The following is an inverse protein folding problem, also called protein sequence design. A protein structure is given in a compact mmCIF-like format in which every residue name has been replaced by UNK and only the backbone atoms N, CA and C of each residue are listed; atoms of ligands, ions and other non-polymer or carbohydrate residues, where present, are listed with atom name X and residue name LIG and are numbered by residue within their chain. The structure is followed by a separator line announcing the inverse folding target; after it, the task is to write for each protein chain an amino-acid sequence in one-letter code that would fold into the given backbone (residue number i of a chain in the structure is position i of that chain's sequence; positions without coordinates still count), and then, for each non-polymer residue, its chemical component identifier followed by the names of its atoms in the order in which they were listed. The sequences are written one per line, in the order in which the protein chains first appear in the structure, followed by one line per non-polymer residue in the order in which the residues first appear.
data_IF_520626338502
#
_entry.id   IF_520626338502
#
_cell.length_a   1.000
_cell.length_b   1.000
_cell.length_c   1.000
_cell.angle_alpha   90.00
_cell.angle_beta   90.00
_cell.angle_gamma   90.00
#
_symmetry.space_group_name_H-M   'P 1'
#
loop_
_entity.id
_entity.type
_entity.pdbx_description
1 polymer ?
#
# COMPACT_ATOMS: atom_id res chain seq x y z
N UNK A 1 1.10 -10.63 -4.10
CA UNK A 1 1.37 -12.69 -3.48
C UNK A 1 1.95 -12.20 -2.35
N UNK A 2 1.30 -12.71 -0.55
CA UNK A 2 2.32 -12.50 0.03
C UNK A 2 2.08 -14.03 0.82
N UNK A 3 2.66 -13.94 2.12
CA UNK A 3 2.20 -15.35 2.89
C UNK A 3 0.82 -15.82 3.04
N UNK A 4 -0.02 -14.76 3.09
CA UNK A 4 -1.59 -14.86 3.51
C UNK A 4 -2.41 -14.96 2.42
N UNK A 5 -1.76 -14.36 1.05
CA UNK A 5 -2.86 -14.21 -0.42
C UNK A 5 -2.31 -15.32 -1.31
N UNK A 6 -3.07 -16.14 -1.85
CA UNK A 6 -2.30 -17.20 -2.82
C UNK A 6 -2.62 -16.40 -3.96
N UNK A 7 -1.85 -16.99 -4.92
CA UNK A 7 -2.24 -16.44 -6.39
C UNK A 7 -3.65 -16.94 -7.09
N UNK A 8 -4.09 -18.26 -6.74
CA UNK A 8 -5.11 -18.76 -7.11
C UNK A 8 -6.34 -17.79 -6.25
N UNK A 9 -6.12 -17.61 -5.34
CA UNK A 9 -7.14 -16.56 -4.75
C UNK A 9 -7.43 -15.43 -5.20
N UNK A 10 -5.65 -14.57 -5.71
CA UNK A 10 -5.68 -13.66 -6.44
C UNK A 10 -6.66 -13.93 -7.69
N UNK A 11 -6.54 -14.76 -8.87
CA UNK A 11 -6.99 -14.82 -10.21
C UNK A 11 -8.56 -15.31 -9.78
N UNK A 12 -8.88 -15.87 -8.99
CA UNK A 12 -10.68 -16.00 -8.67
C UNK A 12 -11.35 -14.42 -8.13
N UNK A 13 -10.59 -14.07 -7.37
CA UNK A 13 -11.15 -12.41 -7.20
C UNK A 13 -10.67 -11.86 -8.67
N UNK A 14 -9.58 -11.64 -9.43
CA UNK A 14 -9.80 -10.87 -10.38
C UNK A 14 -10.49 -11.21 -11.82
N UNK A 15 -11.07 -12.24 -11.85
CA UNK A 15 -11.98 -12.95 -12.54
C UNK A 15 -13.73 -12.50 -12.74
N UNK A 16 -13.77 -12.45 -10.60
CA UNK A 16 -15.27 -11.92 -10.57
C UNK A 16 -15.25 -10.88 -10.26
N UNK A 17 -14.13 -9.85 -10.38
CA UNK A 17 -14.51 -7.93 -10.26
C UNK A 17 -14.44 -7.56 -11.50
N UNK A 18 -13.44 -8.06 -12.49
CA UNK A 18 -14.12 -7.92 -13.75
C UNK A 18 -15.27 -8.48 -14.49
N UNK A 19 -15.57 -9.61 -13.99
CA UNK A 19 -17.06 -10.06 -14.13
C UNK A 19 -18.06 -9.09 -14.19
N UNK A 20 -18.20 -8.35 -12.83
CA UNK A 20 -19.25 -7.45 -12.16
C UNK A 20 -19.13 -6.93 -12.59
N UNK A 21 -17.94 -6.26 -13.04
CA UNK A 21 -17.75 -4.68 -13.40
C UNK A 21 -16.93 -3.71 -12.63
N UNK A 22 -16.21 -2.63 -12.96
CA UNK A 22 -16.23 -1.33 -11.48
C UNK A 22 -14.85 -1.39 -11.52
N UNK A 23 -13.68 -2.53 -12.24
CA UNK A 23 -12.55 -2.33 -12.55
C UNK A 23 -11.88 -3.23 -13.85
N UNK A 24 -11.18 -2.72 -14.29
CA UNK A 24 -10.50 -2.87 -15.39
C UNK A 24 -9.35 -3.90 -15.44
N UNK A 25 -8.10 -3.55 -14.45
CA UNK A 25 -6.72 -3.64 -14.32
C UNK A 25 -6.95 -4.64 -12.46
N UNK A 26 -5.77 -5.15 -12.10
CA UNK A 26 -5.44 -5.84 -10.89
C UNK A 26 -3.90 -5.62 -11.05
N UNK A 27 -3.46 -4.93 -10.15
CA UNK A 27 -1.52 -5.11 -10.16
C UNK A 27 -1.47 -5.68 -8.50
N UNK A 28 -0.48 -7.24 -9.12
CA UNK A 28 0.13 -7.77 -7.93
C UNK A 28 1.19 -7.71 -7.71
N UNK A 29 1.55 -7.28 -6.43
CA UNK A 29 2.31 -6.93 -5.86
C UNK A 29 2.95 -8.03 -5.10
N UNK A 30 4.38 -8.85 -5.88
CA UNK A 30 4.56 -10.40 -5.07
C UNK A 30 5.82 -9.40 -3.83
N UNK A 31 5.23 -9.97 -2.96
CA UNK A 31 6.45 -9.34 -1.55
C UNK A 31 6.89 -10.28 -0.94
N UNK A 32 7.91 -10.22 -0.30
CA UNK A 32 8.53 -11.55 0.51
C UNK A 32 8.00 -11.67 1.62
N UNK A 33 8.07 -13.27 1.53
CA UNK A 33 7.20 -14.28 2.25
C UNK A 33 8.11 -14.48 3.57
N UNK A 34 7.86 -13.30 4.22
CA UNK A 34 8.49 -13.39 6.04
C UNK A 34 7.62 -12.69 6.88
N UNK A 35 7.46 -13.21 7.91
CA UNK A 35 6.21 -12.35 9.37
C UNK A 35 6.80 -11.17 9.02
N UNK A 36 7.73 -10.54 8.59
CA UNK A 36 7.75 -8.64 9.02
C UNK A 36 6.41 -8.15 7.81
N UNK A 37 6.34 -8.88 6.96
CA UNK A 37 5.35 -8.31 5.53
C UNK A 37 4.16 -9.39 5.28
N UNK A 38 3.35 -9.33 5.93
CA UNK A 38 1.98 -10.17 6.08
C UNK A 38 1.40 -9.54 5.02
N UNK A 39 1.12 -8.20 4.83
CA UNK A 39 0.06 -7.92 4.12
C UNK A 39 0.68 -6.85 3.08
N UNK A 40 -0.11 -6.89 2.02
CA UNK A 40 0.85 -5.79 1.24
C UNK A 40 0.35 -3.73 2.10
N UNK A 41 -0.22 -3.89 2.66
CA UNK A 41 -1.00 -2.46 3.38
C UNK A 41 -0.28 -2.33 4.60
N UNK A 42 0.90 -3.31 5.50
CA UNK A 42 1.61 -3.17 6.13
C UNK A 42 2.95 -2.32 5.92
N UNK A 43 3.13 -2.83 4.17
CA UNK A 43 4.22 -2.34 3.77
C UNK A 43 3.96 -0.98 2.49
N UNK A 44 2.90 -0.65 2.33
CA UNK A 44 2.21 0.40 0.91
C UNK A 44 1.47 0.19 1.27
N UNK A 45 0.88 1.81 1.50
CA UNK A 45 -0.36 2.58 1.39
C UNK A 45 -0.21 3.47 0.78
N UNK A 46 -1.29 3.89 -0.16
CA UNK A 46 -1.97 5.05 -0.69
C UNK A 46 -2.67 6.23 0.21
N UNK A 47 -1.39 7.29 0.53
CA UNK A 47 -1.94 8.29 1.30
C UNK A 47 -2.39 10.19 0.71
N UNK A 48 -2.48 9.85 -0.76
CA UNK A 48 -3.01 11.13 -1.72
C UNK A 48 -3.13 10.93 -2.85
N UNK A 49 -3.75 11.49 -4.11
CA UNK A 49 -3.97 11.11 -5.22
C UNK A 49 -2.86 10.50 -5.85
N UNK A 50 -1.39 11.38 -5.51
CA UNK A 50 0.00 10.88 -6.35
C UNK A 50 1.00 10.43 -4.94
N UNK A 51 0.50 10.29 -3.93
CA UNK A 51 1.71 10.06 -2.52
C UNK A 51 0.64 8.66 -2.27
N UNK A 52 2.36 7.76 -2.26
CA UNK A 52 2.29 6.56 -1.20
C UNK A 52 3.47 6.61 -0.23
N UNK A 53 2.64 5.73 1.24
CA UNK A 53 3.98 5.98 1.91
C UNK A 53 4.44 3.90 1.31
N UNK A 54 5.58 3.86 1.59
CA UNK A 54 6.36 2.44 1.37
C UNK A 54 7.84 2.60 2.90
N UNK A 55 7.25 0.96 2.50
CA UNK A 55 8.71 0.74 3.03
C UNK A 55 9.57 0.07 2.59
N UNK A 56 11.10 1.07 2.77
CA UNK A 56 12.56 0.70 1.90
C UNK A 56 12.70 -0.60 1.81
N UNK A 57 11.95 -1.67 2.60
CA UNK A 57 12.57 -3.02 2.52
C UNK A 57 11.65 -4.26 1.17
N UNK A 58 11.31 -3.40 0.80
CA UNK A 58 10.33 -3.73 -0.35
C UNK A 58 10.54 -2.88 -2.02
N UNK A 59 11.36 -2.31 -1.73
CA UNK A 59 11.48 -1.54 -2.52
C UNK A 59 13.39 -1.95 -3.10
N UNK A 60 13.39 -2.88 -2.67
CA UNK A 60 14.68 -4.62 -3.70
C UNK A 60 13.73 -5.11 -4.20
N UNK A 61 13.82 -6.11 -5.34
CA UNK A 61 13.74 -6.71 -6.54
C UNK A 61 11.99 -7.06 -6.47
N UNK A 62 11.14 -6.25 -6.64
CA UNK A 62 9.54 -5.83 -6.37
C UNK A 62 9.14 -6.63 -7.98
N UNK A 63 8.83 -7.69 -7.54
CA UNK A 63 8.05 -8.04 -8.90
C UNK A 63 6.54 -7.49 -8.89
N UNK A 64 6.18 -7.06 -10.15
CA UNK A 64 4.81 -6.20 -9.99
C UNK A 64 4.21 -7.11 -11.64
N UNK A 65 2.90 -7.64 -11.40
CA UNK A 65 2.37 -8.18 -12.39
C UNK A 65 1.14 -7.47 -12.48
N UNK A 66 0.45 -7.09 -14.09
CA UNK A 66 -0.46 -6.20 -14.00
C UNK A 66 -1.44 -7.63 -14.48
N UNK A 67 -2.99 -7.85 -14.18
CA UNK A 67 -3.80 -8.59 -14.73
C UNK A 67 -4.81 -7.80 -15.23
N UNK A 68 -5.29 -8.11 -16.52
CA UNK A 68 -6.57 -7.76 -17.35
C UNK A 68 -7.42 -9.07 -17.78
N UNK A 69 -8.60 -8.46 -18.42
CA UNK A 69 -9.20 -9.09 -18.52
C UNK A 69 -9.07 -9.59 -20.20
N UNK A 70 -8.77 -10.75 -20.56
CA UNK A 70 -8.43 -11.65 -21.53
C UNK A 70 -9.37 -11.59 -23.08
N UNK A 71 -10.83 -10.99 -22.91
CA UNK A 71 -11.85 -10.45 -23.85
C UNK A 71 -13.00 -11.95 -24.13
N UNK A 72 -12.38 -13.11 -23.38
CA UNK A 72 -13.27 -14.55 -23.62
C UNK A 72 -13.71 -15.23 -22.09
N UNK A 73 -13.61 -14.31 -21.18
CA UNK A 73 -13.86 -14.67 -19.85
C UNK A 73 -12.69 -15.05 -18.95
N UNK A 74 -11.37 -15.03 -19.15
CA UNK A 74 -10.38 -15.51 -18.76
C UNK A 74 -9.36 -14.11 -18.34
N UNK A 75 -8.30 -14.54 -17.86
CA UNK A 75 -7.34 -13.61 -17.73
C UNK A 75 -5.79 -13.86 -17.99
N UNK A 76 -5.55 -11.81 -18.37
CA UNK A 76 -3.97 -12.03 -19.23
C UNK A 76 -3.03 -11.67 -17.86
N UNK A 77 -2.01 -12.09 -17.95
CA UNK A 77 -1.10 -11.43 -16.89
C UNK A 77 0.14 -11.30 -17.89
N UNK A 78 0.93 -9.82 -17.33
CA UNK A 78 1.92 -9.24 -17.26
C UNK A 78 2.78 -9.42 -16.38
N UNK A 79 4.30 -9.33 -16.54
CA UNK A 79 5.07 -8.93 -16.08
C UNK A 79 5.83 -7.44 -15.84
N UNK A 80 6.04 -6.85 -14.96
CA UNK A 80 6.57 -5.59 -15.33
C UNK A 80 7.81 -5.47 -15.01
N UNK A 81 8.96 -4.68 -15.34
CA UNK A 81 10.14 -4.22 -15.37
C UNK A 81 10.58 -2.76 -15.43
N UNK A 82 10.08 -2.12 -15.17
CA UNK A 82 10.55 -1.16 -14.63
C UNK A 82 10.49 -0.59 -12.77
N UNK A 83 10.47 0.89 -12.52
CA UNK A 83 10.65 1.22 -11.10
C UNK A 83 8.48 1.36 -10.92
N UNK A 84 8.96 1.28 -9.56
CA UNK A 84 7.42 1.26 -8.74
C UNK A 84 6.60 2.44 -9.40
N UNK A 85 7.37 3.89 -9.33
CA UNK A 85 7.12 5.11 -9.32
C UNK A 85 6.66 5.13 -10.77
N UNK A 86 7.22 4.43 -12.28
CA UNK A 86 6.72 4.76 -13.36
C UNK A 86 5.80 4.16 -13.55
N UNK A 87 5.67 2.62 -13.06
CA UNK A 87 4.35 1.76 -12.91
C UNK A 87 3.43 2.47 -12.63
N UNK A 88 3.20 2.76 -11.31
CA UNK A 88 1.92 4.20 -10.68
C UNK A 88 1.90 5.28 -11.40
N UNK A 89 2.31 5.86 -12.13
CA UNK A 89 2.37 6.90 -13.13
C UNK A 89 1.55 6.28 -14.50
N UNK A 90 2.10 5.28 -15.23
CA UNK A 90 1.26 4.83 -15.72
C UNK A 90 -0.51 4.43 -15.47
N UNK A 91 -0.26 3.67 -14.73
CA UNK A 91 -1.24 3.30 -14.30
C UNK A 91 -2.76 4.00 -13.52
N UNK A 92 -2.57 5.10 -13.24
CA UNK A 92 -3.31 5.92 -11.98
C UNK A 92 -3.35 7.20 -13.30
N UNK A 93 -2.28 7.13 -14.06
CA UNK A 93 -2.86 8.10 -15.17
C UNK A 93 -1.99 9.66 -14.70
N UNK A 94 -0.94 9.49 -14.37
CA UNK A 94 -0.31 10.48 -13.08
C UNK A 94 0.96 11.17 -13.85
N UNK A 95 1.15 12.24 -13.84
CA UNK A 95 2.25 12.83 -14.22
C UNK A 95 3.51 12.37 -13.51
N UNK A 96 3.45 12.49 -11.98
CA UNK A 96 4.40 11.76 -10.92
C UNK A 96 3.82 10.90 -10.19
N UNK A 97 4.33 10.46 -9.36
CA UNK A 97 4.23 9.51 -8.42
C UNK A 97 5.56 9.84 -7.26
N UNK A 98 4.55 10.16 -5.90
CA UNK A 98 5.92 10.34 -4.84
C UNK A 98 5.86 9.66 -3.67
N UNK A 99 7.45 8.12 -3.50
CA UNK A 99 7.08 7.03 -2.24
C UNK A 99 8.09 7.90 -1.35
N UNK A 100 6.80 8.14 -0.33
CA UNK A 100 7.31 8.36 0.96
C UNK A 100 7.76 7.64 1.80
N UNK A 101 9.29 7.81 2.15
CA UNK A 101 9.88 6.33 2.99
C UNK A 101 9.69 5.82 4.16
N UNK A 102 8.79 5.13 4.42
CA UNK A 102 8.75 4.75 6.28
C UNK A 102 10.26 4.95 6.78
N UNK A 103 10.04 5.83 8.16
CA UNK A 103 11.41 6.22 8.70
C UNK A 103 12.58 7.07 7.99
N UNK A 104 12.35 7.74 6.70
CA UNK A 104 13.27 8.33 6.10
C UNK A 104 14.24 7.30 5.42
N UNK A 105 14.54 6.44 5.52
CA UNK A 105 15.47 5.67 5.13
C UNK A 105 17.23 5.30 5.61
N UNK A 106 16.18 5.85 7.35
CA UNK A 106 17.34 5.30 8.00
C UNK A 106 17.07 3.53 8.72
N UNK A 107 18.02 3.17 8.60
CA UNK A 107 17.47 1.51 8.53
C UNK A 107 16.82 0.99 10.27
N UNK A 108 17.43 1.93 11.12
CA UNK A 108 17.17 2.05 12.79
C UNK A 108 15.80 2.10 12.83
N UNK A 109 15.52 3.11 11.89
CA UNK A 109 13.86 4.15 12.09
C UNK A 109 12.73 3.45 11.29
N UNK A 110 13.68 3.16 10.50
CA UNK A 110 12.66 2.27 9.47
C UNK A 110 12.30 0.88 10.12
N UNK A 111 13.00 0.23 10.45
CA UNK A 111 12.92 -1.32 11.07
C UNK A 111 11.83 -0.82 12.55
N UNK A 112 11.89 0.54 13.08
CA UNK A 112 11.22 0.80 14.51
C UNK A 112 9.72 0.97 13.78
N UNK A 113 9.91 2.03 13.11
CA UNK A 113 8.09 2.38 12.95
C UNK A 113 7.72 1.76 11.72
N UNK A 114 8.53 0.59 11.34
CA UNK A 114 7.68 -0.19 10.22
C UNK A 114 6.95 -1.12 11.54
N UNK A 115 7.84 -1.72 12.28
CA UNK A 115 7.37 -2.81 13.71
C UNK A 115 6.25 -2.20 14.26
N UNK A 116 6.27 -0.61 13.97
CA UNK A 116 5.00 -0.37 14.38
C UNK A 116 3.61 0.59 13.45
N UNK A 117 3.95 -0.40 12.70
CA UNK A 117 2.64 -0.13 11.19
C UNK A 117 3.11 1.29 10.99
N UNK A 118 4.27 1.64 11.14
CA UNK A 118 4.64 2.99 10.33
C UNK A 118 3.80 3.22 8.77
N UNK A 119 4.11 2.01 7.84
CA UNK A 119 3.12 2.26 6.66
C UNK A 119 1.53 2.04 6.67
N UNK A 120 1.38 1.81 7.38
CA UNK A 120 -0.40 0.79 7.52
C UNK A 120 -1.14 2.50 8.16
N UNK A 121 -0.80 3.60 6.93
CA UNK A 121 -1.76 4.62 7.12
C UNK A 121 -2.93 4.51 6.82
N UNK A 122 -3.76 5.08 7.40
CA UNK A 122 -5.22 5.01 6.70
C UNK A 122 -5.81 6.56 6.67
N UNK A 123 -5.86 6.82 5.38
CA UNK A 123 -6.40 7.94 4.20
C UNK A 123 -7.85 8.22 4.53
N UNK A 124 -8.20 9.17 5.07
CA UNK A 124 -9.59 9.63 5.28
C UNK A 124 -9.96 10.72 4.59
N UNK A 125 -9.42 11.45 3.81
CA UNK A 125 -9.45 12.24 2.34
C UNK A 125 -7.89 12.28 1.80
N UNK A 126 -8.20 12.51 0.66
CA UNK A 126 -6.60 13.21 -0.23
C UNK A 126 -5.99 14.16 0.46
N UNK A 127 -4.89 13.41 1.03
CA UNK A 127 -3.67 14.22 1.57
C UNK A 127 -3.93 14.42 2.99
N UNK A 128 -4.91 13.80 3.86
CA UNK A 128 -5.20 13.58 5.16
C UNK A 128 -5.37 12.05 5.85
N UNK A 129 -4.54 11.92 6.81
CA UNK A 129 -4.02 10.30 7.34
C UNK A 129 -4.42 10.28 8.78
N UNK A 130 -4.85 9.01 9.26
CA UNK A 130 -4.69 8.82 10.70
C UNK A 130 -3.19 7.99 10.53
N UNK A 131 -2.79 8.39 11.89
CA UNK A 131 -1.56 7.39 12.08
C UNK A 131 -1.06 7.24 13.62
N UNK A 132 -0.38 6.38 14.00
CA UNK A 132 0.14 6.67 15.53
C UNK A 132 0.83 7.65 15.61
N UNK A 133 0.89 7.91 16.84
CA UNK A 133 1.94 8.85 17.29
C UNK A 133 3.37 8.84 17.55
N UNK A 134 3.56 7.58 17.92
CA UNK A 134 4.61 6.74 18.02
C UNK A 134 6.07 7.14 16.72
N UNK A 135 5.76 6.88 15.66
CA UNK A 135 5.98 6.78 14.09
C UNK A 135 6.35 8.20 14.01
N UNK A 136 7.08 8.76 14.87
CA UNK A 136 7.61 10.66 14.99
C UNK A 136 8.15 10.43 12.97
N UNK A 137 9.07 9.84 12.89
CA UNK A 137 9.95 10.18 11.83
C UNK A 137 8.87 10.56 10.39
N UNK A 138 8.21 8.68 10.52
CA UNK A 138 7.22 8.96 9.07
C UNK A 138 6.30 10.01 9.35
N UNK A 139 5.50 10.69 10.42
CA UNK A 139 4.50 11.64 10.79
C UNK A 139 5.50 12.58 10.19
N UNK A 140 6.48 13.06 10.80
CA UNK A 140 7.41 13.95 10.06
C UNK A 140 7.55 13.93 8.66
N UNK A 141 7.92 13.40 8.05
CA UNK A 141 7.72 13.03 6.47
C UNK A 141 6.45 13.17 6.11
N UNK A 142 5.16 12.76 6.26
CA UNK A 142 3.93 13.06 5.78
C UNK A 142 3.80 14.37 5.88
N UNK A 143 3.84 14.93 6.89
CA UNK A 143 3.66 16.34 7.33
C UNK A 143 4.50 17.32 6.20
N UNK A 144 5.92 16.64 6.00
CA UNK A 144 6.63 17.56 4.87
C UNK A 144 6.10 17.46 3.63
N UNK A 145 5.72 16.35 3.55
CA UNK A 145 5.02 16.08 1.86
C UNK A 145 3.90 16.55 1.87
N UNK A 146 3.22 17.70 2.60
CA UNK A 146 1.94 18.19 2.44
C UNK A 146 0.79 16.91 3.27
N UNK A 147 0.84 16.32 3.38
CA UNK A 147 -0.50 15.45 4.32
C UNK A 147 -0.61 15.71 5.85
N UNK A 148 -1.65 16.42 5.89
CA UNK A 148 -2.43 16.16 7.40
C UNK A 148 -2.35 15.15 7.75
N UNK A 149 -1.54 15.23 8.87
CA UNK A 149 -1.40 13.49 9.67
C UNK A 149 -2.06 14.19 11.34
N UNK A 150 -3.06 13.04 11.37
CA UNK A 150 -4.08 12.92 12.56
C UNK A 150 -3.65 11.98 13.16
N UNK A 151 -2.96 12.27 14.42
CA UNK A 151 -2.34 10.98 15.85
C UNK A 151 -3.55 10.49 16.75
N UNK A 152 -3.26 9.27 16.77
CA UNK A 152 -3.89 8.67 17.73
C UNK A 152 -3.05 7.97 18.67
N UNK A 153 -3.42 7.82 20.24
CA UNK A 153 -2.68 7.11 21.18
C UNK A 153 -2.17 5.82 20.35
N UNK A 154 -0.72 5.35 20.59
CA UNK A 154 -0.40 3.90 20.79
C UNK A 154 -0.08 2.65 21.78
N UNK A 155 -0.21 3.55 22.86
CA UNK A 155 0.36 2.49 23.91
C UNK A 155 0.00 0.62 23.84
N UNK A 156 -1.27 0.72 24.01
CA UNK A 156 -1.91 -0.79 23.52
C UNK A 156 -2.46 -1.29 22.42
N UNK A 157 -3.11 -0.61 21.40
CA UNK A 157 -3.63 -0.92 20.32
C UNK A 157 -2.21 -1.69 19.32
N UNK A 158 -1.35 -0.70 19.45
CA UNK A 158 0.13 -1.53 18.89
C UNK A 158 0.42 -2.55 19.17
N UNK A 159 0.29 -3.06 20.18
CA UNK A 159 0.39 -4.41 21.08
C UNK A 159 0.15 -5.84 19.61
N UNK A 160 -1.56 -5.32 19.16
CA UNK A 160 -1.88 -6.06 18.33
C UNK A 160 -1.16 -6.00 17.04
N UNK A 161 -0.20 -5.58 16.46
CA UNK A 161 0.73 -5.67 15.22
C UNK A 161 -0.38 -4.99 14.02
N UNK A 162 -1.09 -4.12 14.39
CA UNK A 162 -1.64 -3.24 13.49
C UNK A 162 -1.90 -2.16 13.60
N UNK A 163 -2.14 -0.84 12.42
CA UNK A 163 -2.02 0.54 12.24
C UNK A 163 -3.43 0.54 12.26
N UNK A 164 -3.65 2.26 12.01
CA UNK A 164 -5.54 2.63 11.78
C UNK A 164 -5.83 1.76 10.59
N UNK A 165 -5.32 1.65 9.76
CA UNK A 165 -6.02 0.82 8.56
C UNK A 165 -6.11 -0.58 8.44
N UNK A 166 -5.33 -1.45 9.66
CA UNK A 166 -5.61 -2.63 10.07
C UNK A 166 -7.28 -2.54 10.70
N UNK A 167 -7.58 -1.16 11.52
CA UNK A 167 -8.35 -1.81 12.62
C UNK A 167 -9.62 -0.90 11.58
N UNK A 168 -9.81 -1.13 10.44
CA UNK A 168 -10.57 -0.13 9.79
C UNK A 168 -11.06 -1.36 8.11
N UNK A 169 -12.79 -0.75 8.11
CA UNK A 169 -13.11 -1.33 6.90
C UNK A 169 -13.89 -0.41 6.34
N UNK A 170 -13.44 0.73 4.99
CA UNK A 170 -13.94 1.56 4.61
C UNK A 170 -15.73 0.99 3.94
N UNK A 171 -16.94 1.68 4.21
CA UNK A 171 -17.96 0.72 3.49
C UNK A 171 -18.20 1.77 2.24
N UNK A 172 -18.31 2.84 2.40
CA UNK A 172 -18.58 4.29 1.53
C UNK A 172 -17.43 5.62 1.06
N UNK A 173 -16.80 5.25 0.53
CA UNK A 173 -16.15 7.20 0.20
C UNK A 173 -16.61 7.40 -1.06
N UNK A 174 -16.55 8.79 -0.89
CA UNK A 174 -16.65 9.76 -2.21
C UNK A 174 -15.95 9.42 -3.69
N UNK A 175 -16.44 9.51 -4.26
CA UNK A 175 -16.02 9.35 -6.00
C UNK A 175 -14.44 10.38 -5.94
N UNK A 176 -13.57 9.86 -6.62
CA UNK A 176 -12.76 10.91 -7.08
C UNK A 176 -12.63 11.40 -8.44
#
# INVERSE_FOLDING_TARGET
CSERTSIDAIRIVAKNVFKYGGFNKVLIFDIPKCRAFMHLDTVFTMVDVNKFTIHPGIEGPLNIYIVTPDGKGDIKIKSQTDTLEHILEHELDLDSVDLIRCGGGDPIVAAREQWNDGSNTLAIAPGRVITYERNYVSNELLSKHGIKVLTIASSELSRGRGGPRCMSMPLIRENV
#
